data_IF_465090091892
#
_entry.id   IF_465090091892
#
_cell.length_a   1.000
_cell.length_b   1.000
_cell.length_c   1.000
_cell.angle_alpha   90.00
_cell.angle_beta   90.00
_cell.angle_gamma   90.00
#
_symmetry.space_group_name_H-M   'P 1'
#
loop_
_entity.id
_entity.type
_entity.pdbx_description
1 polymer ?
#
# COMPACT_ATOMS: atom_id res chain seq x y z
N UNK A 1 5.39 -30.37 -6.89
CA UNK A 1 4.62 -28.85 -7.16
C UNK A 1 5.47 -28.05 -6.34
N UNK A 2 6.60 -26.96 -6.79
CA UNK A 2 7.40 -26.22 -5.81
C UNK A 2 6.42 -24.69 -5.06
N UNK A 3 6.68 -25.28 -4.04
CA UNK A 3 6.74 -23.97 -3.09
C UNK A 3 6.93 -23.34 -3.05
N UNK A 4 7.99 -22.46 -3.70
CA UNK A 4 8.72 -21.63 -4.26
C UNK A 4 8.05 -20.41 -4.93
N UNK A 5 6.87 -19.95 -5.47
CA UNK A 5 6.07 -19.42 -5.96
C UNK A 5 5.08 -18.68 -5.17
N UNK A 6 5.03 -18.77 -4.24
CA UNK A 6 4.42 -18.29 -2.85
C UNK A 6 4.73 -17.09 -2.02
N UNK A 7 6.24 -17.44 -1.69
CA UNK A 7 6.93 -16.86 -1.28
C UNK A 7 7.38 -15.19 -2.08
N UNK A 8 8.52 -14.75 -1.39
CA UNK A 8 8.76 -13.24 -1.92
C UNK A 8 9.74 -13.96 -2.80
N UNK A 9 9.24 -13.06 -4.17
CA UNK A 9 9.98 -13.58 -5.90
C UNK A 9 11.36 -13.06 -5.40
N UNK A 10 13.00 -13.37 -5.63
CA UNK A 10 14.05 -13.15 -4.96
C UNK A 10 14.39 -11.40 -5.18
N UNK A 11 14.19 -11.45 -6.77
CA UNK A 11 14.57 -9.74 -7.39
C UNK A 11 13.74 -8.98 -6.11
N UNK A 12 12.74 -9.08 -5.66
CA UNK A 12 11.94 -8.28 -4.22
C UNK A 12 12.28 -8.26 -3.15
N UNK A 13 13.14 -9.12 -2.91
CA UNK A 13 13.48 -9.08 -1.39
C UNK A 13 14.17 -8.07 -0.90
N UNK A 14 14.81 -7.42 -1.23
CA UNK A 14 15.63 -6.43 -1.02
C UNK A 14 14.88 -4.69 -0.87
N UNK A 15 13.72 -4.88 -1.83
CA UNK A 15 12.75 -3.74 -2.10
C UNK A 15 11.46 -4.15 -0.79
N UNK A 16 11.06 -4.86 -0.57
CA UNK A 16 10.13 -5.69 0.26
C UNK A 16 10.58 -5.62 1.89
N UNK A 17 11.78 -5.54 2.26
CA UNK A 17 11.87 -5.42 3.60
C UNK A 17 11.38 -4.45 4.24
N UNK A 18 11.34 -4.23 6.06
CA UNK A 18 11.10 -3.59 6.57
C UNK A 18 11.41 -2.37 6.32
N UNK A 19 10.88 -1.10 6.03
CA UNK A 19 11.14 0.29 5.61
C UNK A 19 11.86 1.05 6.42
N UNK A 20 12.64 1.40 6.30
CA UNK A 20 13.88 2.54 6.95
C UNK A 20 12.69 3.60 7.70
N UNK A 21 12.91 3.65 8.87
CA UNK A 21 12.31 5.41 10.08
C UNK A 21 11.59 6.09 8.79
N UNK A 22 10.21 6.68 9.27
CA UNK A 22 9.75 7.52 8.48
C UNK A 22 9.86 7.58 6.93
N UNK A 23 9.94 6.18 6.56
CA UNK A 23 10.29 6.88 4.89
C UNK A 23 8.37 6.55 4.63
N UNK A 24 8.54 6.73 2.95
CA UNK A 24 7.75 7.37 2.47
C UNK A 24 7.67 6.16 1.00
N UNK A 25 6.79 4.69 0.97
CA UNK A 25 6.96 4.08 0.09
C UNK A 25 5.52 4.39 -1.36
N UNK A 26 5.87 4.40 -2.22
CA UNK A 26 4.81 4.71 -3.06
C UNK A 26 4.60 3.38 -4.38
N UNK A 27 3.34 3.10 -4.57
CA UNK A 27 3.17 1.87 -5.53
C UNK A 27 2.51 2.96 -6.18
N UNK A 28 2.34 2.39 -7.51
CA UNK A 28 1.86 2.94 -8.57
C UNK A 28 1.51 2.12 -9.62
N UNK A 29 0.18 2.12 -10.06
CA UNK A 29 -0.28 1.38 -11.15
C UNK A 29 -1.49 1.63 -12.07
N UNK A 30 -1.77 1.00 -12.93
CA UNK A 30 -2.53 1.40 -13.88
C UNK A 30 -4.16 0.38 -13.88
N UNK A 31 -4.67 1.04 -14.51
CA UNK A 31 -5.67 -0.29 -15.06
C UNK A 31 -5.29 -1.36 -15.46
N UNK A 32 -5.87 -2.73 -15.07
CA UNK A 32 -4.92 -3.74 -15.97
C UNK A 32 -3.84 -4.61 -14.98
N UNK A 33 -3.14 -3.37 -14.51
CA UNK A 33 -1.69 -3.91 -13.85
C UNK A 33 -1.97 -2.82 -12.35
N UNK A 34 -2.56 -3.54 -11.29
CA UNK A 34 -2.77 -3.11 -10.05
C UNK A 34 -1.62 -3.32 -9.23
N UNK A 35 -1.81 -2.51 -8.15
CA UNK A 35 -0.63 -3.23 -6.67
C UNK A 35 -0.90 -4.15 -5.96
N UNK A 36 -1.91 -4.46 -5.84
CA UNK A 36 -2.75 -5.17 -4.83
C UNK A 36 -2.02 -6.64 -4.44
N UNK A 37 -1.08 -6.78 -5.30
CA UNK A 37 -0.06 -8.23 -5.11
C UNK A 37 1.33 -7.83 -4.25
N UNK A 38 2.21 -6.43 -4.94
CA UNK A 38 2.55 -5.96 -3.86
C UNK A 38 2.38 -5.76 -2.35
N UNK A 39 1.49 -4.88 -2.15
CA UNK A 39 0.74 -5.15 -1.00
C UNK A 39 0.57 -6.38 -0.62
N UNK A 40 0.46 -7.26 -0.85
CA UNK A 40 0.31 -8.62 -0.37
C UNK A 40 1.82 -9.18 0.04
N UNK A 41 2.66 -8.86 -0.95
CA UNK A 41 4.05 -9.07 -0.43
C UNK A 41 4.34 -8.55 0.05
N UNK A 42 4.26 -7.09 0.65
CA UNK A 42 4.46 -6.11 1.81
C UNK A 42 4.07 -6.61 3.09
N UNK A 43 2.71 -7.09 3.44
CA UNK A 43 2.12 -8.01 4.30
C UNK A 43 2.95 -8.82 4.85
N UNK A 44 3.23 -9.93 4.02
CA UNK A 44 3.98 -10.62 3.85
C UNK A 44 5.36 -10.69 4.06
N UNK A 45 6.11 -10.10 4.39
CA UNK A 45 7.42 -9.60 4.48
C UNK A 45 7.64 -9.05 5.79
N UNK A 46 6.81 -8.36 6.19
CA UNK A 46 6.61 -7.39 7.52
C UNK A 46 6.47 -8.62 8.81
N UNK A 47 5.05 -9.30 8.16
CA UNK A 47 4.77 -10.07 9.19
C UNK A 47 6.03 -11.30 9.25
N UNK A 48 6.48 -11.86 8.53
CA UNK A 48 7.91 -12.83 8.44
C UNK A 48 8.91 -12.52 9.19
N UNK A 49 9.46 -11.20 8.86
CA UNK A 49 10.08 -10.60 9.41
C UNK A 49 10.38 -10.41 11.12
N UNK A 50 9.22 -10.35 10.95
CA UNK A 50 8.72 -10.23 13.26
C UNK A 50 9.36 -12.09 13.87
N UNK A 51 8.13 -12.81 12.94
CA UNK A 51 8.57 -14.36 13.32
C UNK A 51 9.86 -14.65 13.59
N UNK A 52 10.70 -14.45 12.59
CA UNK A 52 12.20 -14.93 12.69
C UNK A 52 12.47 -13.96 14.36
N UNK A 53 12.71 -12.29 14.23
CA UNK A 53 13.20 -11.81 15.45
C UNK A 53 12.42 -12.53 16.80
N UNK A 54 11.82 -13.12 16.49
CA UNK A 54 10.83 -13.56 18.21
C UNK A 54 11.83 -14.33 18.70
N UNK A 55 12.55 -15.23 17.45
CA UNK A 55 13.41 -16.31 18.08
C UNK A 55 14.93 -16.30 19.11
N UNK A 56 15.63 -14.57 18.52
CA UNK A 56 16.93 -14.26 19.31
C UNK A 56 16.31 -13.21 19.41
N UNK A 57 17.04 -12.45 20.30
CA UNK A 57 17.69 -10.87 20.73
C UNK A 57 16.45 -10.11 21.17
N UNK A 58 17.06 -9.28 21.96
CA UNK A 58 15.97 -8.04 22.78
C UNK A 58 16.66 -6.53 22.05
N UNK A 59 15.34 -6.19 21.55
CA UNK A 59 15.23 -4.37 21.33
C UNK A 59 14.41 -3.85 20.43
N UNK A 60 14.02 -4.49 19.60
CA UNK A 60 12.91 -3.92 18.63
C UNK A 60 11.98 -3.71 18.44
N UNK A 61 11.22 -3.33 18.76
CA UNK A 61 9.53 -3.06 18.95
C UNK A 61 8.65 -3.82 18.22
N UNK A 62 7.44 -4.36 17.98
CA UNK A 62 6.61 -5.55 17.95
C UNK A 62 6.37 -4.43 16.45
N UNK A 63 6.16 -5.32 15.63
CA UNK A 63 5.84 -4.73 14.15
C UNK A 63 4.06 -4.71 14.03
N UNK A 64 3.38 -3.41 13.45
CA UNK A 64 2.12 -3.64 13.59
C UNK A 64 1.48 -2.68 12.55
N UNK A 65 0.44 -3.24 11.86
CA UNK A 65 -0.29 -2.21 10.56
C UNK A 65 -1.41 -2.21 10.73
N UNK A 66 -1.23 -0.70 10.35
CA UNK A 66 -3.11 -0.03 10.33
C UNK A 66 -2.99 -0.04 8.47
N UNK A 67 -4.21 -0.76 8.16
CA UNK A 67 -4.34 -0.52 6.34
C UNK A 67 -5.58 -0.14 6.55
N UNK A 68 -5.80 1.12 5.81
CA UNK A 68 -6.87 1.72 5.42
C UNK A 68 -7.28 1.53 3.91
N UNK A 69 -8.23 1.17 3.30
CA UNK A 69 -8.61 0.24 1.60
C UNK A 69 -10.09 1.51 1.59
N UNK A 70 -9.52 2.00 0.11
CA UNK A 70 -10.58 2.78 -0.32
C UNK A 70 -11.20 2.32 -1.37
N UNK A 71 -11.04 1.18 -2.11
CA UNK A 71 -11.65 0.56 -3.18
C UNK A 71 -11.52 -0.92 -3.08
N UNK A 72 -11.36 -1.40 -1.83
CA UNK A 72 -11.41 -2.85 -1.42
C UNK A 72 -12.00 -3.09 -0.36
N UNK A 73 -12.41 -4.41 -0.31
CA UNK A 73 -12.94 -4.65 1.30
C UNK A 73 -12.02 -5.32 1.68
N UNK A 74 -12.65 -6.04 3.13
CA UNK A 74 -11.30 -6.94 4.02
C UNK A 74 -11.78 -8.33 3.14
N UNK A 75 -12.45 -8.51 2.99
CA UNK A 75 -12.80 -9.76 2.08
C UNK A 75 -11.76 -9.99 1.29
N UNK A 76 -11.90 -9.51 0.39
CA UNK A 76 -11.13 -9.39 -0.25
C UNK A 76 -9.45 -9.39 -0.27
N UNK A 77 -9.33 -8.72 0.80
CA UNK A 77 -7.70 -8.95 1.03
C UNK A 77 -7.28 -9.77 2.17
N UNK A 78 -8.32 -10.68 2.95
CA UNK A 78 -8.48 -11.77 3.13
C UNK A 78 -8.10 -12.91 2.36
N UNK A 79 -8.78 -13.38 1.40
CA UNK A 79 -9.25 -13.64 0.40
C UNK A 79 -7.49 -13.86 -0.62
N UNK A 80 -6.88 -12.83 -1.04
CA UNK A 80 -4.84 -12.27 -1.26
C UNK A 80 -4.54 -13.12 -0.77
N UNK A 81 -4.31 -12.94 0.84
CA UNK A 81 -3.48 -13.28 2.13
C UNK A 81 -3.55 -14.62 2.12
N UNK A 82 -5.04 -15.60 2.49
CA UNK A 82 -4.83 -16.61 2.13
C UNK A 82 -4.03 -17.40 0.97
N UNK A 83 -4.25 -16.89 -0.05
CA UNK A 83 -3.43 -17.62 -0.98
C UNK A 83 -1.98 -17.52 -0.96
N UNK A 84 -1.42 -16.94 0.01
CA UNK A 84 0.31 -16.94 -0.02
C UNK A 84 0.41 -17.17 1.56
N UNK A 85 -0.49 -17.55 2.43
CA UNK A 85 -0.61 -18.70 3.45
C UNK A 85 -0.50 -17.03 4.72
N UNK A 86 -0.90 -16.00 4.63
CA UNK A 86 -1.18 -15.03 5.16
C UNK A 86 -2.17 -15.36 6.08
N UNK A 87 -2.30 -15.34 7.49
CA UNK A 87 -3.66 -15.60 8.00
C UNK A 87 -3.84 -13.99 8.82
N UNK A 88 -4.81 -13.33 8.30
CA UNK A 88 -5.31 -11.85 8.70
C UNK A 88 -6.02 -11.65 10.06
N UNK A 89 -7.00 -12.75 9.62
CA UNK A 89 -7.42 -12.90 11.48
C UNK A 89 -6.69 -13.22 12.24
N UNK A 90 -5.83 -14.43 12.16
CA UNK A 90 -5.29 -14.34 13.74
C UNK A 90 -3.93 -13.06 13.92
N UNK A 91 -3.78 -12.15 13.15
CA UNK A 91 -3.06 -11.28 13.23
C UNK A 91 -3.78 -10.21 13.48
N UNK A 92 -5.00 -10.17 13.17
CA UNK A 92 -6.06 -9.42 14.07
C UNK A 92 -6.17 -9.80 15.27
N UNK A 93 -6.62 -10.67 15.72
CA UNK A 93 -6.49 -11.34 17.05
C UNK A 93 -5.20 -11.17 17.90
N UNK A 94 -4.19 -10.74 17.26
CA UNK A 94 -2.90 -10.75 17.95
C UNK A 94 -2.83 -9.34 18.48
N UNK A 95 -3.70 -8.59 17.61
CA UNK A 95 -3.49 -6.69 17.67
C UNK A 95 -2.61 -6.45 17.02
N UNK A 96 -1.92 -6.91 15.69
CA UNK A 96 -0.63 -6.86 15.12
C UNK A 96 -0.96 -6.52 13.65
N UNK A 97 -2.78 -6.45 13.52
CA UNK A 97 -2.79 -5.65 12.10
C UNK A 97 -4.25 -5.33 12.40
N UNK A 98 -4.67 -3.86 11.82
CA UNK A 98 -6.11 -3.20 11.78
C UNK A 98 -6.53 -2.69 10.23
N UNK A 99 -6.79 -3.71 9.92
CA UNK A 99 -8.47 -2.87 8.40
C UNK A 99 -9.11 -2.34 9.04
N UNK A 100 -9.40 -0.98 8.63
CA UNK A 100 -10.11 0.15 8.21
C UNK A 100 -10.71 0.52 6.86
N UNK A 101 -12.45 0.19 6.70
CA UNK A 101 -12.83 -0.27 5.85
C UNK A 101 -13.44 1.24 4.91
N UNK A 102 -12.62 2.02 4.60
CA UNK A 102 -13.04 3.03 3.60
C UNK A 102 -13.82 3.03 2.67
N UNK A 103 -14.48 1.54 2.19
CA UNK A 103 -15.19 1.81 0.68
C UNK A 103 -16.99 1.15 1.17
N UNK A 104 -16.61 0.18 2.22
CA UNK A 104 -18.52 -0.45 1.83
C UNK A 104 -19.57 0.48 2.59
N UNK A 105 -19.30 0.91 4.30
CA UNK A 105 -19.90 2.14 4.70
C UNK A 105 -20.24 3.46 3.94
N UNK A 106 -19.11 3.77 3.02
CA UNK A 106 -19.60 5.11 2.15
C UNK A 106 -20.48 4.59 1.32
N UNK A 107 -20.56 3.41 0.60
CA UNK A 107 -20.68 3.21 -1.10
C UNK A 107 -22.07 2.31 -1.00
N UNK A 108 -21.62 1.48 -0.37
CA UNK A 108 -22.31 0.20 -0.56
C UNK A 108 -24.27 0.44 0.73
N UNK A 109 -25.21 0.22 0.14
CA UNK A 109 -26.29 -0.06 0.91
C UNK A 109 -26.10 -0.48 2.00
N UNK A 110 -26.55 0.20 3.65
CA UNK A 110 -26.35 -0.63 4.84
C UNK A 110 -27.41 -1.68 5.04
N UNK A 111 -27.70 -2.45 3.98
CA UNK A 111 -29.14 -3.86 4.26
C UNK A 111 -28.91 -4.74 5.39
N UNK A 112 -27.15 -5.13 6.12
CA UNK A 112 -26.77 -5.77 6.70
C UNK A 112 -25.93 -5.35 7.87
N UNK A 113 -25.65 -5.51 8.51
CA UNK A 113 -24.73 -5.62 9.99
C UNK A 113 -23.81 -5.90 9.27
N UNK A 114 -22.53 -5.21 9.51
CA UNK A 114 -21.06 -5.42 8.90
C UNK A 114 -20.90 -6.81 9.48
N UNK A 115 -20.08 -7.87 8.71
CA UNK A 115 -19.68 -8.87 8.73
C UNK A 115 -18.89 -9.12 9.68
N UNK A 116 -18.56 -10.03 10.74
CA UNK A 116 -17.49 -10.29 11.99
C UNK A 116 -16.21 -10.23 11.23
N UNK A 117 -15.02 -9.62 11.93
CA UNK A 117 -13.93 -9.19 10.86
C UNK A 117 -14.14 -9.02 9.40
N UNK A 118 -15.18 -7.80 9.70
CA UNK A 118 -15.37 -6.88 7.92
C UNK A 118 -14.13 -5.96 8.42
N UNK A 119 -13.70 -5.54 9.34
CA UNK A 119 -12.68 -4.33 10.01
C UNK A 119 -14.06 -3.29 10.24
N UNK A 120 -12.89 -1.78 10.76
CA UNK A 120 -13.49 -1.01 11.26
C UNK A 120 -13.84 0.26 10.16
N UNK A 121 -15.07 0.29 9.81
CA UNK A 121 -15.92 0.93 8.74
C UNK A 121 -15.58 2.38 9.29
N UNK A 122 -15.01 3.43 7.93
CA UNK A 122 -15.24 4.44 7.69
C UNK A 122 -16.70 5.24 7.56
N UNK A 123 -16.97 5.66 8.49
CA UNK A 123 -18.75 6.35 8.42
C UNK A 123 -18.78 7.72 7.77
N UNK A 124 -17.46 8.74 6.84
CA UNK A 124 -18.07 10.18 6.53
C UNK A 124 -16.86 9.64 5.45
N UNK A 125 -17.16 10.42 4.15
CA UNK A 125 -15.74 10.59 3.20
C UNK A 125 -14.83 12.00 3.61
N UNK A 126 -15.51 12.85 4.77
CA UNK A 126 -14.78 13.98 5.40
C UNK A 126 -13.00 13.64 6.00
N UNK A 127 -12.05 14.65 5.55
CA UNK A 127 -10.57 14.38 6.17
C UNK A 127 -10.93 14.52 7.63
N UNK A 128 -11.63 15.31 8.52
CA UNK A 128 -11.39 15.18 9.54
C UNK A 128 -11.92 13.98 10.37
N UNK A 129 -13.10 12.80 9.13
CA UNK A 129 -13.37 11.44 9.63
C UNK A 129 -12.71 10.69 9.70
N UNK A 130 -11.75 10.81 8.69
CA UNK A 130 -10.36 9.93 8.59
C UNK A 130 -9.42 10.04 9.14
N UNK A 131 -9.10 11.57 9.40
CA UNK A 131 -7.95 11.47 10.65
C UNK A 131 -8.47 11.61 11.52
N UNK A 132 -9.53 11.30 12.23
CA UNK A 132 -9.88 10.96 13.74
C UNK A 132 -9.94 9.46 13.69
N UNK A 133 -10.39 8.73 12.55
CA UNK A 133 -10.56 7.42 12.61
C UNK A 133 -9.19 6.48 12.55
N UNK A 134 -8.08 6.83 11.96
CA UNK A 134 -6.67 6.45 11.92
C UNK A 134 -6.13 7.16 12.88
N UNK A 135 -6.17 8.51 13.78
CA UNK A 135 -5.66 8.68 15.11
C UNK A 135 -6.08 7.83 16.36
N UNK A 136 -7.42 7.16 16.22
CA UNK A 136 -7.96 6.32 17.19
C UNK A 136 -7.41 4.93 16.93
N UNK A 137 -7.30 4.53 15.92
CA UNK A 137 -6.41 3.05 15.24
C UNK A 137 -4.80 2.60 15.52
N UNK A 138 -4.25 3.84 15.04
CA UNK A 138 -2.96 3.86 15.81
C UNK A 138 -2.60 4.13 17.31
N UNK A 139 -3.36 5.45 18.01
CA UNK A 139 -3.50 4.99 19.76
C UNK A 139 -3.88 3.59 19.82
N UNK A 140 -4.98 3.01 19.52
CA UNK A 140 -5.30 1.89 20.06
C UNK A 140 -4.09 0.29 19.60
N UNK A 141 -3.70 0.86 18.59
CA UNK A 141 -2.37 -0.48 18.43
C UNK A 141 -0.77 0.07 19.24
N UNK A 142 -0.81 1.28 20.15
CA UNK A 142 0.25 2.19 20.37
C UNK A 142 0.70 1.34 22.01
N UNK A 143 1.20 0.04 21.90
CA UNK A 143 1.64 -0.54 22.95
C UNK A 143 3.36 0.21 22.81
N UNK A 144 4.23 0.67 23.78
CA UNK A 144 5.15 0.68 23.78
C UNK A 144 5.88 -0.78 24.19
N UNK A 145 7.50 -1.02 23.60
CA UNK A 145 7.62 -0.51 21.82
C UNK A 145 6.83 -1.07 20.87
N UNK A 146 5.98 -0.48 20.13
CA UNK A 146 5.49 -0.99 19.15
C UNK A 146 5.87 0.06 17.63
N UNK A 147 6.58 -0.25 16.54
CA UNK A 147 6.34 -0.13 15.29
C UNK A 147 4.98 -0.11 14.23
N UNK A 148 4.87 0.90 13.67
CA UNK A 148 3.25 1.34 13.15
C UNK A 148 3.73 1.23 11.83
N UNK A 149 3.52 0.41 10.80
CA UNK A 149 3.29 0.64 9.56
C UNK A 149 1.84 1.08 8.72
N UNK A 150 1.76 2.58 8.40
CA UNK A 150 0.71 2.82 7.55
C UNK A 150 0.24 2.30 6.53
N UNK A 151 -0.88 1.65 6.11
CA UNK A 151 -0.97 1.23 4.56
C UNK A 151 -1.77 1.91 3.88
N UNK A 152 -2.07 3.00 2.83
CA UNK A 152 -2.93 3.44 2.84
C UNK A 152 -3.04 3.28 0.74
N UNK A 153 -4.74 2.30 0.75
CA UNK A 153 -4.33 1.83 -0.47
C UNK A 153 -5.56 3.06 -1.11
N UNK A 154 -4.96 3.43 -2.52
CA UNK A 154 -6.30 4.18 -3.12
C UNK A 154 -6.76 5.48 -2.64
N UNK A 155 -5.86 6.48 -2.10
CA UNK A 155 -6.90 7.52 -1.36
C UNK A 155 -6.53 9.00 -2.22
N UNK A 156 -6.09 8.62 -3.31
CA UNK A 156 -6.64 9.25 -4.55
C UNK A 156 -8.43 9.13 -5.16
N UNK A 157 -8.75 8.20 -4.98
CA UNK A 157 -9.91 8.06 -4.90
C UNK A 157 -10.94 9.30 -4.04
N UNK A 158 -10.20 9.98 -3.11
CA UNK A 158 -11.33 10.76 -2.21
C UNK A 158 -10.76 12.19 -3.32
N UNK A 159 -10.13 12.34 -3.90
CA UNK A 159 -9.80 13.54 -4.98
C UNK A 159 -10.74 13.44 -6.21
N UNK A 160 -11.06 12.16 -6.56
CA UNK A 160 -12.15 11.42 -7.33
C UNK A 160 -13.08 11.84 -7.29
N UNK A 161 -13.86 11.46 -5.52
CA UNK A 161 -15.17 11.74 -4.91
C UNK A 161 -15.61 13.24 -4.68
N UNK A 162 -14.73 14.20 -4.61
CA UNK A 162 -14.66 15.23 -3.97
C UNK A 162 -15.31 16.26 -4.74
N UNK A 163 -16.06 17.21 -4.71
CA UNK A 163 -16.83 18.40 -5.08
C UNK A 163 -15.96 19.50 -5.49
N UNK A 164 -15.02 19.11 -4.36
CA UNK A 164 -13.41 20.35 -4.59
C UNK A 164 -12.40 19.86 -4.36
N UNK A 165 -11.88 19.04 -5.61
CA UNK A 165 -10.54 18.69 -6.09
C UNK A 165 -9.31 19.36 -5.30
N UNK A 166 -9.14 20.59 -5.72
CA UNK A 166 -8.06 21.02 -5.21
C UNK A 166 -7.92 21.33 -3.77
N UNK A 167 -9.10 21.49 -2.87
CA UNK A 167 -9.01 21.18 -1.32
C UNK A 167 -8.93 20.06 -0.89
N UNK A 168 -9.48 19.19 -1.51
CA UNK A 168 -9.24 17.87 -0.77
C UNK A 168 -8.06 17.51 -1.19
N UNK A 169 -7.03 17.83 -2.19
CA UNK A 169 -5.57 17.56 -2.31
C UNK A 169 -4.69 17.90 -1.55
N UNK A 170 -4.76 19.15 -1.24
CA UNK A 170 -4.11 20.07 -0.33
C UNK A 170 -4.23 19.46 1.54
N UNK A 171 -5.44 19.46 1.56
CA UNK A 171 -5.81 18.61 2.80
C UNK A 171 -5.43 17.41 2.93
N UNK A 172 -5.45 16.35 2.05
CA UNK A 172 -4.49 15.23 1.96
C UNK A 172 -3.46 15.07 2.32
N UNK A 173 -2.80 16.22 1.73
CA UNK A 173 -1.14 16.43 1.38
C UNK A 173 -0.62 16.35 3.62
N UNK A 174 -1.66 17.56 3.48
CA UNK A 174 -1.16 18.18 4.86
C UNK A 174 -1.67 16.97 6.02
N UNK A 175 -2.87 15.92 5.50
CA UNK A 175 -2.89 14.90 6.31
C UNK A 175 -1.57 14.01 6.39
N UNK A 176 -1.48 13.35 5.41
CA UNK A 176 -0.17 12.57 5.27
C UNK A 176 1.23 12.73 5.68
N UNK A 177 1.33 14.42 5.46
CA UNK A 177 2.58 14.43 6.06
C UNK A 177 2.25 14.79 7.79
N UNK A 178 1.00 15.14 8.21
CA UNK A 178 0.94 15.12 9.79
C UNK A 178 0.90 13.89 10.20
N UNK A 179 0.59 12.55 9.58
CA UNK A 179 0.41 11.11 9.81
C UNK A 179 2.07 10.44 9.92
N UNK A 180 2.93 11.17 8.86
CA UNK A 180 4.00 10.47 9.01
C UNK A 180 4.78 11.06 10.03
N UNK A 181 4.70 12.10 10.41
CA UNK A 181 5.42 12.62 11.67
C UNK A 181 5.43 12.14 12.76
N UNK A 182 4.08 11.35 12.87
CA UNK A 182 3.83 10.81 14.18
C UNK A 182 5.15 9.56 14.93
N UNK A 183 5.68 10.14 16.13
CA UNK A 183 6.58 8.80 16.35
C UNK A 183 6.11 7.84 16.64
N UNK A 184 4.87 7.35 16.33
CA UNK A 184 4.60 5.85 16.36
C UNK A 184 4.26 5.38 15.23
N UNK A 185 4.41 6.47 13.88
CA UNK A 185 4.44 5.63 12.64
C UNK A 185 5.86 5.42 12.29
N UNK A 186 6.21 4.46 12.07
CA UNK A 186 7.72 3.87 11.68
C UNK A 186 7.44 4.13 10.29
N UNK A 187 6.87 3.82 9.38
CA UNK A 187 6.86 4.30 7.70
C UNK A 187 5.20 3.88 7.46
N UNK A 188 5.22 4.69 6.09
CA UNK A 188 3.96 4.64 5.52
C UNK A 188 4.22 4.47 3.67
N UNK A 189 3.02 3.45 3.38
CA UNK A 189 3.48 2.50 2.33
C UNK A 189 1.67 3.22 1.62
N UNK A 190 1.90 4.13 0.59
CA UNK A 190 0.90 4.69 -0.85
C UNK A 190 0.49 3.75 -1.72
N UNK A 191 -0.70 3.00 -1.84
CA UNK A 191 -1.51 2.39 -3.28
C UNK A 191 -2.09 3.72 -3.88
N UNK A 192 -1.47 4.12 -5.34
CA UNK A 192 -1.78 5.25 -6.12
C UNK A 192 -2.55 4.45 -7.78
N UNK A 193 -3.57 5.14 -8.00
CA UNK A 193 -3.63 4.75 -9.80
C UNK A 193 -3.05 5.97 -10.40
N UNK A 194 -2.20 5.57 -11.22
CA UNK A 194 -1.87 6.56 -12.30
C UNK A 194 -1.78 5.98 -13.53
N UNK A 195 -3.12 5.68 -14.20
CA UNK A 195 -3.68 6.25 -15.34
C UNK A 195 -3.33 7.03 -16.31
N UNK A 196 -3.36 6.70 -17.57
CA UNK A 196 -2.75 7.97 -18.34
C UNK A 196 -3.52 9.20 -18.70
N UNK A 197 -5.13 9.07 -18.87
CA UNK A 197 -5.99 10.31 -18.54
C UNK A 197 -6.26 11.06 -17.23
N UNK A 198 -5.33 10.38 -16.20
CA UNK A 198 -5.46 11.48 -14.75
C UNK A 198 -4.06 11.74 -14.39
N UNK A 199 -3.25 11.77 -15.43
CA UNK A 199 -1.74 12.49 -15.83
C UNK A 199 -1.96 13.52 -16.51
N UNK A 200 -2.34 13.55 -17.69
CA UNK A 200 -1.92 13.98 -18.98
C UNK A 200 -3.18 15.44 -18.60
N UNK A 201 -1.88 15.93 -19.20
CA UNK A 201 -2.07 17.95 -19.32
C UNK A 201 -2.74 18.29 -19.89
N UNK A 202 -3.70 17.27 -20.89
CA UNK A 202 -4.86 18.07 -21.89
C UNK A 202 -5.79 16.52 -22.12
N UNK A 203 -7.19 17.17 -21.90
CA UNK A 203 -7.58 18.24 -21.46
C UNK A 203 -7.10 18.82 -19.86
N UNK A 204 -6.86 19.96 -19.64
CA UNK A 204 -6.57 20.06 -18.10
C UNK A 204 -7.83 20.26 -17.26
N UNK A 205 -8.80 19.01 -16.53
CA UNK A 205 -9.78 18.91 -15.84
C UNK A 205 -9.11 18.72 -13.98
N UNK A 206 -9.89 19.52 -13.92
CA UNK A 206 -9.24 19.94 -12.07
C UNK A 206 -9.20 18.11 -11.36
N UNK A 207 -10.16 17.22 -12.36
CA UNK A 207 -9.53 15.69 -11.73
C UNK A 207 -8.36 15.88 -11.86
N UNK A 208 -7.69 15.75 -13.20
CA UNK A 208 -6.13 15.16 -13.94
C UNK A 208 -5.28 16.21 -13.33
N UNK A 209 -5.60 17.28 -13.44
CA UNK A 209 -4.33 18.48 -13.08
C UNK A 209 -4.06 18.10 -11.32
N UNK A 210 -5.15 18.38 -10.22
CA UNK A 210 -5.27 17.61 -8.63
C UNK A 210 -4.53 16.07 -8.42
N UNK A 211 -5.06 15.21 -9.28
CA UNK A 211 -3.92 13.75 -9.15
C UNK A 211 -2.75 13.80 -9.58
N UNK A 212 -2.10 14.48 -10.95
CA UNK A 212 -1.12 14.45 -11.11
C UNK A 212 -0.45 15.62 -10.16
N UNK A 213 -0.62 15.93 -9.55
CA UNK A 213 -0.02 17.32 -8.57
C UNK A 213 0.09 16.45 -7.20
N UNK A 214 -1.01 15.58 -6.70
CA UNK A 214 -0.85 15.13 -5.52
C UNK A 214 -0.13 13.55 -5.77
N UNK A 215 0.23 13.16 -6.67
CA UNK A 215 1.11 11.74 -7.20
C UNK A 215 2.58 12.56 -7.52
N UNK A 216 2.69 13.67 -8.13
CA UNK A 216 3.84 14.31 -8.44
C UNK A 216 4.73 14.49 -7.02
N UNK A 217 3.72 15.05 -5.88
CA UNK A 217 4.57 15.65 -5.21
C UNK A 217 4.63 13.93 -4.10
N UNK A 218 3.76 13.38 -3.77
CA UNK A 218 4.09 11.70 -3.21
C UNK A 218 5.38 11.37 -3.96
N UNK A 219 5.59 11.15 -5.17
CA UNK A 219 6.93 10.93 -6.03
C UNK A 219 8.00 11.63 -5.11
N UNK A 220 7.78 12.86 -5.07
CA UNK A 220 8.93 13.91 -4.27
C UNK A 220 9.50 13.52 -2.90
N UNK A 221 8.40 13.33 -2.48
CA UNK A 221 8.44 12.67 -0.69
C UNK A 221 8.81 11.11 -0.77
N UNK A 222 8.97 10.21 -1.59
CA UNK A 222 9.18 9.08 -1.77
C UNK A 222 10.38 8.74 -1.09
N UNK A 223 11.30 7.39 -0.98
CA UNK A 223 12.14 7.06 -0.80
C UNK A 223 12.43 6.08 -1.65
N UNK A 224 10.91 4.99 -2.24
CA UNK A 224 10.89 4.26 -3.06
C UNK A 224 9.74 4.11 -3.78
N UNK A 225 9.77 3.96 -5.38
CA UNK A 225 8.62 4.05 -6.03
C UNK A 225 8.71 2.48 -6.53
N UNK A 226 7.59 1.98 -6.70
CA UNK A 226 7.52 0.63 -7.86
C UNK A 226 6.02 1.06 -8.34
N UNK A 227 6.25 0.74 -9.49
CA UNK A 227 5.51 1.14 -10.63
C UNK A 227 5.23 0.39 -11.07
N UNK A 228 3.83 -0.19 -11.65
CA UNK A 228 3.63 -1.57 -12.53
C UNK A 228 2.74 -0.93 -13.46
N UNK A 229 2.92 -1.57 -14.66
CA UNK A 229 2.29 -1.10 -15.93
C UNK A 229 1.83 -2.09 -17.36
N UNK A 230 1.35 -2.31 -18.07
CA UNK A 230 1.30 -3.32 -19.35
C UNK A 230 2.47 -3.27 -19.88
N UNK A 231 1.98 -4.11 -20.41
CA UNK A 231 3.55 -4.17 -21.69
C UNK A 231 3.38 -3.35 -23.05
N UNK A 232 4.26 -2.60 -23.56
CA UNK A 232 3.88 -2.15 -24.67
C UNK A 232 3.46 -2.57 -25.82
N UNK A 233 3.93 -3.98 -26.01
CA UNK A 233 3.32 -4.85 -26.94
C UNK A 233 1.79 -5.81 -26.71
N UNK A 234 0.94 -5.34 -25.54
CA UNK A 234 -0.42 -6.17 -25.51
C UNK A 234 0.14 -7.02 -24.61
N UNK A 235 -1.11 -7.64 -24.42
CA UNK A 235 -1.34 -9.36 -23.44
C UNK A 235 -0.18 -9.89 -23.81
N UNK A 236 0.26 -10.93 -23.13
CA UNK A 236 1.02 -11.93 -22.97
C UNK A 236 0.60 -13.29 -21.90
N UNK A 237 0.55 -14.00 -22.64
CA UNK A 237 0.33 -15.33 -21.40
C UNK A 237 1.00 -15.85 -20.52
N UNK A 238 2.43 -15.67 -19.89
CA UNK A 238 3.35 -15.47 -19.26
C UNK A 238 3.84 -14.56 -18.77
N UNK A 239 3.56 -13.15 -19.11
CA UNK A 239 3.57 -11.97 -18.18
C UNK A 239 2.15 -11.48 -18.36
N UNK A 240 2.32 -10.46 -16.82
CA UNK A 240 1.13 -9.44 -16.57
C UNK A 240 1.69 -8.76 -16.97
N UNK A 241 2.61 -7.72 -16.60
CA UNK A 241 3.55 -6.92 -16.98
C UNK A 241 4.54 -6.50 -16.72
N UNK A 242 5.20 -4.53 -16.07
CA UNK A 242 6.69 -4.53 -16.59
C UNK A 242 6.33 -3.95 -14.97
N UNK A 243 7.22 -4.02 -13.95
CA UNK A 243 7.55 -3.72 -12.89
C UNK A 243 9.05 -2.94 -12.90
N UNK A 244 8.54 -1.67 -12.41
CA UNK A 244 9.99 -0.44 -12.40
C UNK A 244 9.84 -0.07 -11.20
N UNK A 245 11.19 -0.07 -10.71
CA UNK A 245 11.95 -0.11 -9.25
C UNK A 245 12.70 1.52 -9.54
N UNK A 246 12.36 2.43 -8.83
CA UNK A 246 13.46 3.69 -8.37
C UNK A 246 13.24 4.43 -7.57
N UNK A 247 14.57 5.13 -7.35
CA UNK A 247 14.78 5.76 -5.77
C UNK A 247 13.58 6.64 -5.84
N UNK A 248 12.71 7.58 -4.93
CA UNK A 248 12.12 8.31 -5.13
C UNK A 248 12.69 9.91 -4.91
N UNK A 249 12.00 10.76 -4.83
CA UNK A 249 12.75 11.96 -4.40
C UNK A 249 13.39 12.92 -3.41
N UNK A 250 13.16 12.08 -2.49
CA UNK A 250 13.94 12.18 -1.17
C UNK A 250 14.26 11.63 -0.37
N UNK A 251 16.18 10.98 -0.91
CA UNK A 251 17.32 10.31 -0.77
C UNK A 251 17.49 10.49 0.73
N UNK A 252 17.45 9.63 1.54
CA UNK A 252 17.72 9.02 2.80
C UNK A 252 18.98 9.15 2.64
N UNK A 253 19.65 10.83 3.41
CA UNK A 253 21.06 10.49 3.53
C UNK A 253 21.62 9.44 4.65
N UNK A 254 22.68 8.58 3.90
CA UNK A 254 23.68 7.69 4.52
C UNK A 254 22.88 6.21 4.26
N UNK A 255 21.66 6.04 3.85
CA UNK A 255 21.14 4.95 3.16
C UNK A 255 21.85 4.94 1.70
N UNK A 256 21.45 2.94 1.61
CA UNK A 256 22.39 2.50 0.35
C UNK A 256 21.38 3.58 -0.79
N UNK A 257 22.09 3.32 -1.90
CA UNK A 257 20.90 3.70 -2.98
C UNK A 257 20.49 2.31 -3.23
N UNK A 258 18.88 3.18 -3.70
CA UNK A 258 18.38 2.22 -4.50
C UNK A 258 18.21 1.74 -5.48
N UNK A 259 18.97 0.20 -5.81
CA UNK A 259 19.29 -0.03 -7.21
C UNK A 259 18.07 -0.12 -7.61
N UNK A 260 17.87 0.89 -9.21
CA UNK A 260 16.95 0.72 -9.73
C UNK A 260 16.98 0.12 -11.12
N UNK A 261 15.39 -0.84 -10.94
CA UNK A 261 15.05 -2.05 -12.31
C UNK A 261 14.13 -1.79 -13.12
N UNK A 262 13.99 -2.03 -14.42
CA UNK A 262 12.99 -2.89 -15.15
C UNK A 262 12.61 -3.93 -15.00
N UNK A 263 11.64 -4.53 -14.38
CA UNK A 263 11.56 -6.24 -14.14
C UNK A 263 10.18 -6.35 -14.88
N UNK A 264 10.18 -8.15 -15.25
CA UNK A 264 8.75 -8.32 -15.97
C UNK A 264 8.05 -9.16 -14.80
N UNK A 265 6.90 -9.38 -14.44
CA UNK A 265 6.11 -10.05 -13.76
C UNK A 265 4.93 -10.53 -14.36
N UNK A 266 4.89 -11.77 -13.75
CA UNK A 266 3.63 -12.66 -13.86
C UNK A 266 2.92 -13.25 -12.34
N UNK A 267 1.51 -12.77 -12.17
CA UNK A 267 0.60 -12.99 -10.87
C UNK A 267 -0.51 -14.30 -11.56
N UNK A 268 -0.40 -15.40 -10.95
CA UNK A 268 -0.84 -16.42 -10.93
C UNK A 268 -2.45 -16.41 -9.92
N UNK A 269 -3.57 -16.81 -10.61
CA UNK A 269 -4.81 -16.91 -9.53
C UNK A 269 -4.75 -17.74 -8.96
N UNK A 270 -3.55 -18.67 -8.40
CA UNK A 270 -3.13 -19.26 -7.03
C UNK A 270 -2.85 -18.14 -5.78
N UNK A 271 -2.42 -16.93 -6.66
CA UNK A 271 -1.56 -16.24 -5.86
C UNK A 271 -0.08 -16.13 -5.65
N UNK A 272 0.46 -16.70 -6.57
CA UNK A 272 1.62 -17.11 -6.77
C UNK A 272 2.10 -15.85 -7.92
N UNK A 273 3.54 -15.27 -7.40
CA UNK A 273 3.98 -14.46 -7.97
C UNK A 273 5.52 -14.91 -8.81
N UNK A 274 5.96 -14.21 -9.81
CA UNK A 274 6.92 -14.34 -10.56
C UNK A 274 8.12 -13.30 -11.00
N UNK A 275 8.92 -13.08 -10.82
CA UNK A 275 9.04 -11.91 -10.74
C UNK A 275 10.90 -12.07 -11.89
N UNK A 276 11.15 -11.56 -12.95
CA UNK A 276 12.31 -11.69 -14.21
C UNK A 276 12.49 -10.62 -14.29
N UNK A 277 13.87 -10.97 -15.13
CA UNK A 277 14.36 -9.44 -15.81
C UNK A 277 14.01 -10.12 -17.21
N UNK A 278 14.47 -8.80 -18.35
CA UNK A 278 13.99 -9.17 -19.45
C UNK A 278 15.10 -10.08 -20.31
N UNK A 279 14.75 -11.02 -21.13
CA UNK A 279 15.41 -11.99 -21.80
C UNK A 279 16.45 -13.12 -21.04
N UNK A 280 15.38 -13.79 -19.77
CA UNK A 280 15.73 -14.73 -19.23
C UNK A 280 14.32 -15.70 -19.70
#
# INVERSE_FOLDING_TARGET
MSTTTRSIPPLLTPYLSLPSESSLILLTGVLGAGTNWLLLRYLSSIFSSTAEKNGDGEGEGEIKVVFLSFMRDMGFWKEGARKINLDLDKLTQQFRFLFLDGLSSLHLPQTQAPAPGAGTPLKSPLLPSISQLLTKAISSLSSHPAKIILILDSPDFLIASSPSPETITQELNSLLLSLRSLPTIHSTILALSIDTPLLTSHPQTPLATNTSAFTTTLAHEADLILSTRLLDTGAARDVSGVLRITAGGNPSEGKERVEEKELLYFVGGDGSVRVFERGQ
#
